data_IF_855963600359
#
_entry.id   IF_855963600359
#
_cell.length_a   1.000
_cell.length_b   1.000
_cell.length_c   1.000
_cell.angle_alpha   90.00
_cell.angle_beta   90.00
_cell.angle_gamma   90.00
#
_symmetry.space_group_name_H-M   'P 1'
#
loop_
_entity.id
_entity.type
_entity.pdbx_description
1 polymer ?
#
# COMPACT_ATOMS: atom_id res chain seq x y z
N UNK A 1 -7.18 -53.27 43.77
CA UNK A 1 -6.97 -51.48 43.85
C UNK A 1 -6.98 -50.75 42.03
N UNK A 2 -8.13 -50.20 42.25
CA UNK A 2 -8.44 -49.63 40.81
C UNK A 2 -7.31 -48.39 40.75
N UNK A 3 -6.47 -48.66 39.77
CA UNK A 3 -5.96 -47.53 39.55
C UNK A 3 -6.77 -46.69 38.59
N UNK A 4 -7.18 -45.47 38.86
CA UNK A 4 -8.04 -44.65 38.02
C UNK A 4 -6.91 -43.72 37.39
N UNK A 5 -6.31 -43.85 35.89
CA UNK A 5 -5.86 -42.89 35.13
C UNK A 5 -6.63 -42.31 34.74
N UNK A 6 -6.50 -41.19 35.67
CA UNK A 6 -7.29 -39.87 35.11
C UNK A 6 -6.45 -39.31 33.74
N UNK A 7 -6.98 -39.50 32.84
CA UNK A 7 -6.59 -39.08 31.77
C UNK A 7 -6.76 -38.11 31.24
N UNK A 8 -6.19 -36.78 31.94
CA UNK A 8 -5.95 -35.48 32.02
C UNK A 8 -6.28 -35.28 30.53
N UNK A 9 -7.35 -35.13 29.91
CA UNK A 9 -7.59 -34.65 28.49
C UNK A 9 -7.41 -33.07 28.42
N UNK A 10 -6.20 -32.45 28.45
CA UNK A 10 -5.41 -31.18 28.12
C UNK A 10 -6.32 -31.05 27.08
N UNK A 11 -7.17 -31.23 26.94
CA UNK A 11 -7.77 -30.10 25.86
C UNK A 11 -7.45 -28.41 25.86
N UNK A 12 -6.46 -28.49 25.11
CA UNK A 12 -5.68 -27.37 24.45
C UNK A 12 -6.26 -26.88 23.40
N UNK A 13 -7.43 -26.01 24.17
CA UNK A 13 -8.24 -25.18 23.92
C UNK A 13 -7.11 -24.36 23.44
N UNK A 14 -6.55 -24.23 21.96
CA UNK A 14 -6.11 -23.20 21.31
C UNK A 14 -7.14 -22.15 21.12
N UNK A 15 -7.38 -21.25 22.03
CA UNK A 15 -8.24 -20.25 21.96
C UNK A 15 -7.29 -20.03 20.56
N UNK A 16 -7.55 -19.67 19.50
CA UNK A 16 -6.82 -18.73 18.40
C UNK A 16 -7.62 -17.72 18.53
N UNK A 17 -6.94 -16.89 19.10
CA UNK A 17 -7.50 -15.56 18.84
C UNK A 17 -7.03 -15.12 17.61
N UNK A 18 -8.10 -15.12 17.16
CA UNK A 18 -8.59 -14.88 15.21
C UNK A 18 -8.10 -13.11 15.91
N UNK A 19 -7.06 -12.73 16.01
CA UNK A 19 -6.77 -11.33 16.26
C UNK A 19 -7.40 -10.42 14.79
N UNK A 20 -8.27 -10.11 14.96
CA UNK A 20 -9.13 -9.15 14.14
C UNK A 20 -8.39 -7.87 13.33
N UNK A 21 -7.54 -8.59 12.72
CA UNK A 21 -6.90 -7.53 11.93
C UNK A 21 -7.47 -6.22 11.36
N UNK A 22 -7.65 -5.09 12.35
CA UNK A 22 -8.49 -3.78 12.59
C UNK A 22 -7.93 -3.32 10.90
N UNK A 23 -8.69 -3.49 10.10
CA UNK A 23 -9.20 -2.95 8.78
C UNK A 23 -8.08 -1.95 9.01
N UNK A 24 -7.45 -1.42 8.20
CA UNK A 24 -6.52 -0.34 7.92
C UNK A 24 -7.08 0.56 7.33
N UNK A 25 -7.74 1.64 8.01
CA UNK A 25 -8.17 3.13 7.79
C UNK A 25 -7.33 3.67 6.46
N UNK A 26 -7.55 3.46 5.27
CA UNK A 26 -7.33 4.20 4.49
C UNK A 26 -8.07 5.52 3.39
N UNK A 27 -7.68 7.18 2.90
CA UNK A 27 -8.43 7.37 3.10
C UNK A 27 -8.13 7.42 1.09
N UNK A 28 -9.24 7.94 0.21
CA UNK A 28 -9.02 7.95 -1.34
C UNK A 28 -7.30 8.83 -1.77
N UNK A 29 -6.89 8.28 -2.97
CA UNK A 29 -5.43 9.15 -3.32
C UNK A 29 -5.32 10.31 -4.01
N UNK A 30 -7.09 10.36 -4.54
CA UNK A 30 -8.02 11.61 -5.31
C UNK A 30 -8.82 12.04 -4.51
N UNK A 31 -9.48 13.59 -4.84
CA UNK A 31 -10.24 14.12 -4.62
C UNK A 31 -11.48 13.80 -5.21
N UNK A 32 -11.27 13.43 -6.79
CA UNK A 32 -12.65 13.16 -7.21
C UNK A 32 -13.06 11.65 -7.68
N UNK A 33 -14.06 10.96 -8.03
CA UNK A 33 -14.60 9.51 -7.80
C UNK A 33 -13.28 8.31 -8.54
N UNK A 34 -12.86 7.35 -8.00
CA UNK A 34 -12.19 6.64 -8.81
C UNK A 34 -12.43 5.62 -9.40
N UNK A 35 -11.93 5.86 -10.69
CA UNK A 35 -12.13 5.44 -11.99
C UNK A 35 -10.67 4.53 -12.21
N UNK A 36 -10.67 2.77 -12.45
CA UNK A 36 -9.70 2.32 -12.99
C UNK A 36 -8.81 2.30 -14.54
N UNK A 37 -7.91 1.80 -14.98
CA UNK A 37 -7.74 2.00 -16.38
C UNK A 37 -6.79 1.03 -16.64
N UNK A 38 -6.50 0.05 -15.15
CA UNK A 38 -5.60 -0.92 -15.23
C UNK A 38 -6.05 -1.50 -13.80
N UNK A 39 -6.39 -2.88 -13.68
CA UNK A 39 -6.12 -3.75 -12.60
C UNK A 39 -5.25 -4.58 -12.28
N UNK A 40 -5.13 -5.11 -11.02
CA UNK A 40 -4.33 -5.52 -10.30
C UNK A 40 -4.04 -6.79 -10.90
N UNK A 41 -3.23 -7.26 -11.53
CA UNK A 41 -2.95 -8.85 -12.02
C UNK A 41 -3.31 -8.79 -13.40
N UNK A 42 -3.88 -7.78 -14.13
CA UNK A 42 -3.90 -7.60 -15.90
C UNK A 42 -2.70 -8.21 -16.40
N UNK A 43 -2.65 -8.80 -17.42
CA UNK A 43 -1.54 -9.23 -18.48
C UNK A 43 -1.16 -7.95 -19.18
N UNK A 44 0.26 -7.78 -18.93
CA UNK A 44 0.79 -7.06 -19.71
C UNK A 44 1.56 -7.81 -21.02
N UNK A 45 2.79 -7.19 -21.48
CA UNK A 45 3.41 -7.69 -22.90
C UNK A 45 4.20 -8.53 -22.06
N UNK A 46 5.10 -8.34 -20.87
CA UNK A 46 6.05 -8.90 -20.51
C UNK A 46 6.30 -9.44 -18.91
N UNK A 47 5.06 -8.95 -18.32
CA UNK A 47 4.38 -9.64 -16.74
C UNK A 47 3.15 -8.69 -16.53
N UNK A 48 2.69 -9.46 -15.50
CA UNK A 48 1.15 -8.90 -14.75
C UNK A 48 1.44 -7.88 -14.23
N UNK A 49 0.58 -7.17 -14.41
CA UNK A 49 0.10 -5.67 -13.84
C UNK A 49 0.31 -6.07 -12.26
N UNK A 50 1.06 -5.28 -11.74
CA UNK A 50 1.68 -5.14 -9.89
C UNK A 50 0.52 -4.08 -9.01
N UNK A 51 -0.51 -3.41 -9.76
CA UNK A 51 -1.09 -2.24 -8.70
C UNK A 51 -2.49 -2.13 -9.66
N UNK A 52 -2.92 -0.71 -9.14
CA UNK A 52 -4.08 0.09 -9.90
C UNK A 52 -3.57 1.02 -10.87
N UNK A 53 -3.94 1.12 -11.95
CA UNK A 53 -4.05 2.47 -12.52
C UNK A 53 -5.43 3.14 -12.43
N UNK A 54 -5.45 4.64 -12.17
CA UNK A 54 -6.22 5.16 -11.97
C UNK A 54 -6.57 6.43 -13.19
N UNK A 55 -7.57 6.81 -13.36
CA UNK A 55 -8.04 7.34 -14.81
C UNK A 55 -7.69 9.05 -13.90
N UNK A 56 -7.31 9.76 -14.77
CA UNK A 56 -6.93 11.37 -13.85
C UNK A 56 -7.83 12.19 -15.28
N UNK A 57 -8.48 11.71 -16.17
CA UNK A 57 -9.54 12.48 -17.23
C UNK A 57 -8.66 13.15 -18.18
N UNK A 58 -8.02 12.50 -18.80
CA UNK A 58 -6.52 12.71 -19.61
C UNK A 58 -5.41 13.80 -19.23
N UNK A 59 -5.40 14.18 -17.96
CA UNK A 59 -5.02 15.02 -17.50
C UNK A 59 -3.88 15.24 -16.42
N UNK A 60 -2.30 15.60 -16.65
CA UNK A 60 -1.89 15.76 -15.48
C UNK A 60 -1.60 17.09 -14.70
N UNK A 61 -0.97 16.61 -13.17
CA UNK A 61 -0.75 17.97 -11.93
C UNK A 61 -1.69 17.60 -11.06
N UNK A 62 -2.97 16.31 -11.05
CA UNK A 62 -3.83 16.34 -10.58
C UNK A 62 -3.30 15.45 -8.91
N UNK A 63 -3.21 16.55 -7.88
CA UNK A 63 -2.68 16.12 -6.43
C UNK A 63 -2.96 14.43 -6.35
N UNK A 64 -1.67 13.79 -5.83
CA UNK A 64 -2.19 12.41 -5.49
C UNK A 64 -1.86 12.50 -3.44
N UNK A 65 -2.70 11.91 -3.41
CA UNK A 65 -3.00 12.31 -1.40
C UNK A 65 -2.12 10.98 -0.99
N UNK A 66 -1.29 11.05 0.13
CA UNK A 66 -1.01 9.68 1.05
C UNK A 66 -2.07 9.00 1.91
N UNK A 67 -2.19 7.64 1.58
CA UNK A 67 -3.53 6.80 1.80
C UNK A 67 -3.87 6.71 3.08
N UNK A 68 -2.58 7.40 4.14
CA UNK A 68 -2.54 7.22 5.66
C UNK A 68 -1.54 7.95 6.47
N UNK A 69 -1.74 8.29 7.78
CA UNK A 69 -0.39 8.79 7.85
C UNK A 69 1.04 7.75 8.32
N UNK A 70 1.64 8.62 7.78
CA UNK A 70 3.61 7.95 7.46
C UNK A 70 4.26 8.84 6.58
N UNK A 71 5.52 8.32 6.39
CA UNK A 71 6.24 8.86 6.03
C UNK A 71 7.11 8.62 4.69
N UNK A 72 7.76 9.55 4.13
CA UNK A 72 8.38 8.89 2.28
C UNK A 72 9.29 8.64 2.95
N UNK A 73 9.48 6.70 2.14
CA UNK A 73 10.59 6.23 2.27
C UNK A 73 11.80 6.06 1.23
N UNK A 74 11.21 6.60 -0.15
CA UNK A 74 12.28 6.41 -1.12
C UNK A 74 11.68 7.49 -1.95
N UNK A 75 12.67 8.04 -2.62
CA UNK A 75 12.34 9.35 -3.92
C UNK A 75 13.36 8.70 -5.21
N UNK A 76 12.70 8.27 -6.21
CA UNK A 76 13.26 7.92 -7.49
C UNK A 76 12.83 8.68 -8.64
N UNK A 77 14.12 8.62 -9.90
CA UNK A 77 13.61 9.08 -10.84
C UNK A 77 14.08 7.89 -11.61
N UNK A 78 12.88 7.08 -13.01
CA UNK A 78 13.54 6.13 -13.46
C UNK A 78 12.78 6.73 -14.71
N UNK A 79 13.43 5.93 -15.86
CA UNK A 79 13.44 5.99 -17.66
C UNK A 79 12.18 5.78 -17.51
N UNK A 80 11.80 4.40 -17.23
CA UNK A 80 10.52 3.71 -17.28
C UNK A 80 9.27 4.19 -16.69
N UNK A 81 9.23 4.82 -15.18
CA UNK A 81 8.28 5.18 -14.23
C UNK A 81 8.09 6.24 -13.33
N UNK A 82 9.21 7.40 -14.67
CA UNK A 82 9.24 8.58 -14.52
C UNK A 82 9.44 9.02 -13.13
N UNK A 83 8.89 9.88 -12.11
CA UNK A 83 9.01 10.32 -10.71
C UNK A 83 8.16 9.22 -10.13
N UNK A 84 9.38 8.55 -8.73
CA UNK A 84 8.10 7.72 -8.24
C UNK A 84 8.39 8.00 -6.71
N UNK A 85 7.40 7.59 -6.07
CA UNK A 85 7.43 8.26 -4.65
C UNK A 85 6.81 6.71 -3.86
N UNK A 86 7.84 6.57 -2.98
CA UNK A 86 7.49 4.92 -1.92
C UNK A 86 7.36 5.65 -0.57
N UNK A 87 6.14 5.45 -0.26
CA UNK A 87 5.04 5.89 1.47
C UNK A 87 5.35 4.70 2.41
N UNK A 88 5.55 4.83 3.26
CA UNK A 88 5.61 3.86 4.65
C UNK A 88 4.33 4.60 5.73
N UNK A 89 3.57 3.84 5.97
CA UNK A 89 2.45 3.58 6.87
C UNK A 89 2.47 3.58 8.15
N UNK A 90 2.12 4.16 9.26
CA UNK A 90 2.35 3.65 10.56
C UNK A 90 1.28 2.48 11.03
N UNK A 91 0.42 1.81 10.04
CA UNK A 91 -0.68 1.26 9.77
C UNK A 91 0.31 -0.31 9.43
N UNK A 92 1.86 -0.07 8.84
CA UNK A 92 2.24 -1.37 8.84
C UNK A 92 2.12 -1.82 6.98
N UNK A 93 1.53 -0.66 6.55
CA UNK A 93 1.42 -0.67 5.00
C UNK A 93 2.32 0.26 4.14
N UNK A 94 2.55 0.46 2.91
CA UNK A 94 3.39 0.75 1.71
C UNK A 94 2.81 0.88 0.53
N UNK A 95 3.02 1.83 -0.34
CA UNK A 95 2.53 2.69 -1.41
C UNK A 95 4.15 2.77 -2.80
N UNK A 96 3.83 2.40 -3.73
CA UNK A 96 4.49 2.65 -4.62
C UNK A 96 4.02 3.67 -5.57
N UNK A 97 4.31 5.03 -5.35
CA UNK A 97 2.72 6.17 -6.27
C UNK A 97 4.21 6.10 -7.75
N UNK A 98 3.99 6.05 -9.05
CA UNK A 98 4.52 5.96 -10.33
C UNK A 98 4.03 6.62 -10.86
N UNK A 99 5.09 7.20 -12.02
CA UNK A 99 4.27 7.95 -12.95
C UNK A 99 3.99 9.50 -12.81
N UNK A 100 4.34 9.71 -12.02
CA UNK A 100 3.95 11.27 -11.17
C UNK A 100 4.52 12.02 -12.23
N UNK A 101 4.12 13.41 -12.56
CA UNK A 101 4.45 14.50 -12.98
C UNK A 101 5.59 15.49 -12.60
N UNK A 102 5.41 15.70 -11.28
CA UNK A 102 6.20 16.45 -10.62
C UNK A 102 6.02 15.89 -9.01
N UNK A 103 6.77 16.25 -8.54
CA UNK A 103 6.96 16.17 -6.47
C UNK A 103 6.43 17.74 -6.07
N UNK A 104 5.98 17.85 -5.47
CA UNK A 104 5.39 18.89 -4.52
C UNK A 104 6.86 19.37 -4.20
N UNK A 105 6.44 20.81 -3.97
CA UNK A 105 7.59 21.73 -3.42
C UNK A 105 8.41 21.35 -2.22
N UNK A 106 8.10 21.24 -0.98
CA UNK A 106 9.10 20.44 0.07
C UNK A 106 9.86 19.39 -0.41
N UNK A 107 9.36 18.38 -1.41
CA UNK A 107 9.98 17.10 -1.48
C UNK A 107 10.63 17.40 -2.61
N UNK A 108 10.72 18.25 -3.73
CA UNK A 108 11.20 18.42 -4.58
C UNK A 108 12.80 19.24 -4.34
N UNK A 109 12.74 20.46 -3.35
CA UNK A 109 13.78 21.45 -2.72
C UNK A 109 14.57 20.18 -2.22
N UNK A 110 13.98 19.13 -0.93
CA UNK A 110 14.61 17.92 -0.71
C UNK A 110 16.17 17.12 -1.71
N UNK A 111 15.05 17.28 -2.83
CA UNK A 111 15.89 16.49 -3.75
C UNK A 111 16.82 16.83 -4.15
N UNK A 112 16.51 18.18 -4.39
CA UNK A 112 17.78 19.19 -4.93
C UNK A 112 19.17 19.70 -3.94
N UNK A 113 18.94 19.01 -2.47
CA UNK A 113 19.92 19.27 -2.08
C UNK A 113 21.13 17.92 -1.65
N UNK A 114 20.58 16.80 -2.61
CA UNK A 114 20.88 15.30 -2.43
C UNK A 114 22.00 15.17 -3.48
#
# INVERSE_FOLDING_TARGET
>A
MKRYIAALLLACCVEGYAQEKKQAAFVPPFDFPLTLSGNFGEIRSNHFHGGLDFKTGGTIGKPVRALADGYISRIRVTNGSGYVLDVCYHNGYSTINRHLSAFLSPIAERVKKL
#
